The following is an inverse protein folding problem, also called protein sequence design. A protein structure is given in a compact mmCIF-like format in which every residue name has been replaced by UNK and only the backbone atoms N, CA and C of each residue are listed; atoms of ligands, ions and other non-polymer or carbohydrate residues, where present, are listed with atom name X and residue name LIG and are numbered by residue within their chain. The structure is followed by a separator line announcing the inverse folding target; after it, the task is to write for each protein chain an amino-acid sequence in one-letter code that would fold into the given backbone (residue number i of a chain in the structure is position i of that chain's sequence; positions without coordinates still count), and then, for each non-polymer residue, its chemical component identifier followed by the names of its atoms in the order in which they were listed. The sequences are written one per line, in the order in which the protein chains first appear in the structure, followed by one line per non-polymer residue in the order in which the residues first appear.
data_IF_657522946458
#
_entry.id   IF_657522946458
#
_cell.length_a   1.000
_cell.length_b   1.000
_cell.length_c   1.000
_cell.angle_alpha   90.00
_cell.angle_beta   90.00
_cell.angle_gamma   90.00
#
_symmetry.space_group_name_H-M   'P 1'
#
loop_
_entity.id
_entity.type
_entity.pdbx_description
1 polymer ?
#
# COMPACT_ATOMS: atom_id res chain seq x y z
N UNK A 1 1.02 -11.17 -12.35
CA UNK A 1 0.59 -9.95 -11.41
C UNK A 1 2.36 -9.82 -10.08
N UNK A 2 3.26 -9.68 -11.04
CA UNK A 2 4.28 -9.52 -10.35
C UNK A 2 5.08 -8.25 -10.38
N UNK A 3 3.92 -7.22 -10.82
CA UNK A 3 5.33 -6.26 -11.59
C UNK A 3 5.63 -4.65 -10.66
N UNK A 4 5.17 -5.31 -9.32
CA UNK A 4 5.69 -4.00 -8.26
C UNK A 4 6.90 -4.36 -7.88
N UNK A 5 8.14 -3.16 -8.21
CA UNK A 5 9.37 -3.95 -7.87
C UNK A 5 9.57 -4.25 -6.23
N UNK A 6 9.77 -5.41 -5.78
CA UNK A 6 10.31 -5.85 -4.49
C UNK A 6 11.44 -5.76 -4.42
N UNK A 7 12.02 -5.20 -3.27
CA UNK A 7 12.98 -5.07 -2.57
C UNK A 7 14.61 -5.93 -3.29
N UNK A 8 14.52 -6.67 -4.27
CA UNK A 8 15.32 -7.86 -4.80
C UNK A 8 15.61 -7.01 -5.98
N UNK A 9 14.42 -5.81 -6.92
CA UNK A 9 14.92 -4.84 -7.68
C UNK A 9 15.68 -4.11 -7.38
N UNK A 10 15.77 -3.16 -6.20
CA UNK A 10 15.84 -2.22 -5.76
C UNK A 10 17.80 -2.97 -5.26
N UNK A 11 17.70 -4.27 -4.76
CA UNK A 11 19.49 -4.58 -4.26
C UNK A 11 19.97 -4.55 -5.80
N UNK A 12 19.50 -5.06 -6.67
CA UNK A 12 20.30 -4.71 -8.39
C UNK A 12 20.56 -3.35 -8.43
N UNK A 13 20.12 -2.74 -8.05
CA UNK A 13 20.76 -1.25 -8.13
C UNK A 13 21.48 -0.48 -7.57
N UNK A 14 21.91 -1.54 -6.41
CA UNK A 14 22.85 -0.60 -5.71
C UNK A 14 22.72 -0.23 -3.99
N UNK A 15 21.22 -0.31 -3.94
CA UNK A 15 20.40 0.46 -2.52
C UNK A 15 20.63 -0.92 -1.97
N UNK A 16 21.51 -0.12 -0.66
CA UNK A 16 21.34 -1.33 0.80
C UNK A 16 20.28 -1.35 1.09
N UNK A 17 19.45 -2.44 1.24
CA UNK A 17 18.62 -2.78 2.16
C UNK A 17 18.80 -2.87 3.56
N UNK A 18 19.27 -2.43 4.38
CA UNK A 18 19.81 -2.88 5.98
C UNK A 18 18.29 -3.61 6.76
N UNK A 19 17.58 -3.29 6.17
CA UNK A 19 16.53 -4.18 7.12
C UNK A 19 15.66 -5.23 6.19
N UNK A 20 15.21 -5.98 6.51
CA UNK A 20 13.70 -7.06 5.97
C UNK A 20 12.30 -5.96 6.69
N UNK A 21 12.71 -4.98 6.98
CA UNK A 21 11.63 -3.96 8.37
C UNK A 21 10.93 -3.23 6.75
N UNK A 22 9.39 -2.67 6.64
CA UNK A 22 8.61 -2.06 5.96
C UNK A 22 9.44 -0.83 6.29
N UNK A 23 9.76 0.07 5.32
CA UNK A 23 10.51 1.30 5.29
C UNK A 23 9.33 2.56 5.96
N UNK A 24 8.03 2.51 5.50
CA UNK A 24 6.61 3.12 6.21
C UNK A 24 6.52 3.31 8.50
N UNK A 25 6.50 1.65 8.70
CA UNK A 25 5.86 1.57 9.88
C UNK A 25 7.53 0.79 11.09
N UNK A 26 8.42 0.81 10.52
CA UNK A 26 9.34 0.30 11.09
C UNK A 26 9.48 -1.21 11.84
N UNK A 27 8.07 -1.67 11.60
CA UNK A 27 7.85 -2.95 12.40
C UNK A 27 7.39 -4.40 11.52
N UNK A 28 6.80 -4.15 10.50
CA UNK A 28 6.33 -5.05 9.71
C UNK A 28 7.67 -6.05 8.44
N UNK A 29 7.78 -7.22 8.53
CA UNK A 29 8.62 -7.77 7.46
C UNK A 29 8.00 -7.16 6.23
N UNK A 30 8.52 -6.64 5.18
CA UNK A 30 8.15 -6.25 4.03
C UNK A 30 8.07 -6.81 3.38
N UNK A 31 6.73 -7.28 2.59
CA UNK A 31 5.85 -7.94 1.46
C UNK A 31 5.08 -6.59 0.88
N UNK A 32 4.64 -7.41 -0.65
CA UNK A 32 3.93 -6.33 -1.27
C UNK A 32 2.41 -5.85 -0.49
N UNK A 33 1.95 -7.07 0.37
CA UNK A 33 0.91 -6.70 0.80
C UNK A 33 1.08 -6.29 1.89
N UNK A 34 2.19 -6.85 2.80
CA UNK A 34 1.85 -5.40 4.05
C UNK A 34 2.46 -4.00 3.56
N UNK A 35 2.95 -3.75 2.58
CA UNK A 35 3.40 -2.47 2.67
C UNK A 35 1.86 -1.51 2.03
N UNK A 36 1.30 -2.54 1.12
CA UNK A 36 0.08 -1.46 0.22
C UNK A 36 -1.26 -1.94 0.83
N UNK A 37 -1.29 -2.63 2.38
CA UNK A 37 -2.49 -3.44 2.14
C UNK A 37 -2.37 -3.44 4.12
N UNK A 38 -1.46 -3.75 4.68
CA UNK A 38 -1.46 -4.13 5.61
C UNK A 38 -0.52 -3.31 7.12
N UNK A 39 0.15 -2.63 6.41
CA UNK A 39 1.06 -1.47 6.65
C UNK A 39 0.32 -0.30 7.68
N UNK A 40 0.49 -0.12 8.90
CA UNK A 40 -0.24 1.27 9.69
C UNK A 40 -0.89 2.42 8.81
N UNK A 41 0.40 2.90 8.08
CA UNK A 41 -0.21 4.09 7.16
C UNK A 41 -0.60 3.29 5.85
N UNK A 42 -0.48 2.21 5.04
CA UNK A 42 -1.53 2.21 4.30
C UNK A 42 -2.77 1.56 4.45
N UNK A 43 -3.21 1.34 6.07
CA UNK A 43 -4.32 1.15 6.63
C UNK A 43 -5.40 2.64 6.76
N UNK A 44 -4.88 3.18 7.00
CA UNK A 44 -5.19 4.52 7.48
C UNK A 44 -5.44 5.30 6.34
N UNK A 45 -5.25 5.13 5.10
CA UNK A 45 -4.95 5.20 3.54
C UNK A 45 -6.29 4.34 3.55
N UNK A 46 -6.22 3.81 3.12
CA UNK A 46 -7.58 2.82 3.02
C UNK A 46 -8.99 2.94 3.31
N UNK A 47 -8.94 3.47 5.33
CA UNK A 47 -10.28 3.85 5.62
C UNK A 47 -10.57 4.93 5.41
N UNK A 48 -9.84 6.08 4.72
CA UNK A 48 -10.51 7.43 4.05
C UNK A 48 -10.32 6.98 2.81
N UNK A 49 -10.29 6.27 2.16
CA UNK A 49 -10.84 5.75 1.16
C UNK A 49 -11.92 5.41 0.79
N UNK A 50 -12.24 4.40 1.91
CA UNK A 50 -13.71 3.62 1.66
C UNK A 50 -14.24 4.87 2.15
N UNK A 51 -14.87 5.37 2.92
CA UNK A 51 -15.19 6.47 3.60
C UNK A 51 -16.21 7.51 2.71
N UNK A 52 -14.66 7.83 1.92
CA UNK A 52 -14.99 9.09 0.60
C UNK A 52 -15.50 8.12 -0.25
N UNK A 53 -15.59 7.11 -1.13
CA UNK A 53 -16.47 6.11 -1.14
C UNK A 53 -18.05 5.64 -0.81
N UNK A 54 -18.32 5.70 0.73
CA UNK A 54 -19.41 5.22 1.01
C UNK A 54 -19.21 3.93 1.47
N UNK A 55 -18.74 3.05 1.10
CA UNK A 55 -17.93 1.68 1.10
C UNK A 55 -18.11 1.35 2.82
N UNK A 56 -18.46 0.04 3.16
CA UNK A 56 -17.96 -0.22 4.16
C UNK A 56 -16.61 -1.03 4.25
N UNK A 57 -15.73 -0.98 5.10
CA UNK A 57 -14.55 -1.88 4.85
C UNK A 57 -14.58 -3.25 5.10
N UNK A 58 -13.74 -4.29 4.48
CA UNK A 58 -14.05 -5.56 4.87
C UNK A 58 -12.64 -5.50 4.84
N UNK A 59 -12.16 -6.84 5.83
CA UNK A 59 -10.81 -7.37 5.74
C UNK A 59 -10.25 -7.93 4.99
N UNK A 60 -8.93 -7.54 4.49
CA UNK A 60 -8.51 -8.16 3.08
C UNK A 60 -7.43 -8.64 3.85
N UNK A 61 -7.28 -9.84 3.28
CA UNK A 61 -5.66 -10.63 3.44
C UNK A 61 -4.52 -10.56 2.71
N UNK A 62 -5.18 -10.08 1.57
CA UNK A 62 -4.02 -9.63 0.42
C UNK A 62 -4.39 -8.57 -0.54
N UNK A 63 -4.32 -8.33 -1.42
CA UNK A 63 -4.90 -6.99 -2.60
C UNK A 63 -6.04 -7.10 -3.36
N UNK A 64 -5.21 -9.09 -3.51
CA UNK A 64 -6.07 -9.67 -5.12
C UNK A 64 -7.57 -9.39 -4.70
N UNK A 65 -7.46 -10.33 -2.91
CA UNK A 65 -9.24 -10.13 -2.13
C UNK A 65 -9.42 -8.46 -2.23
N UNK A 66 -8.98 -7.71 -1.76
CA UNK A 66 -9.63 -5.97 -2.57
C UNK A 66 -9.88 -5.85 -3.93
N UNK A 67 -9.11 -5.89 -4.43
CA UNK A 67 -9.61 -5.65 -5.94
C UNK A 67 -10.59 -6.43 -6.43
N UNK A 68 -10.75 -7.75 -6.13
CA UNK A 68 -11.79 -8.57 -6.26
C UNK A 68 -13.20 -8.03 -5.20
N UNK A 69 -13.00 -7.34 -4.15
CA UNK A 69 -14.18 -7.45 -3.36
C UNK A 69 -14.77 -5.91 -4.37
N UNK A 70 -13.77 -5.07 -4.72
CA UNK A 70 -14.16 -3.82 -5.49
C UNK A 70 -14.97 -3.90 -6.55
N UNK A 71 -14.59 -5.23 -7.68
CA UNK A 71 -15.72 -5.76 -8.48
C UNK A 71 -16.91 -6.13 -8.26
N UNK A 72 -17.02 -6.53 -7.16
CA UNK A 72 -18.16 -7.30 -6.62
C UNK A 72 -19.28 -5.53 -6.40
N UNK A 73 -19.14 -4.96 -5.77
CA UNK A 73 -19.26 -3.93 -4.75
C UNK A 73 -19.84 -2.93 -5.98
N UNK A 74 -19.10 -2.54 -7.35
CA UNK A 74 -18.96 -1.76 -8.29
C UNK A 74 -21.00 -1.84 -8.66
N UNK A 75 -21.17 -2.96 -8.65
CA UNK A 75 -22.59 -3.48 -9.51
C UNK A 75 -22.92 -2.70 -10.63
N UNK A 76 -22.06 -1.66 -11.43
CA UNK A 76 -22.40 -1.41 -12.66
C UNK A 76 -21.06 -1.16 -13.46
N UNK A 77 -20.89 -1.44 -14.59
CA UNK A 77 -19.58 -0.79 -15.52
C UNK A 77 -19.04 0.39 -15.05
N UNK A 78 -19.92 1.63 -14.74
CA UNK A 78 -19.30 2.71 -14.47
C UNK A 78 -18.87 2.83 -13.34
N UNK A 79 -19.74 2.61 -12.31
CA UNK A 79 -19.07 2.25 -10.91
C UNK A 79 -17.78 1.58 -10.31
N UNK A 80 -17.99 0.51 -10.97
CA UNK A 80 -16.38 -0.30 -10.87
C UNK A 80 -15.72 0.22 -11.63
N UNK A 81 -15.17 0.69 -12.67
CA UNK A 81 -14.01 1.59 -13.45
C UNK A 81 -13.98 2.88 -12.27
N UNK A 82 -14.66 3.21 -11.72
CA UNK A 82 -14.25 4.46 -11.29
C UNK A 82 -13.77 4.27 -9.98
N UNK A 83 -14.22 3.12 -9.03
CA UNK A 83 -13.57 2.60 -8.08
C UNK A 83 -11.86 2.13 -8.22
N UNK A 84 -11.87 1.59 -8.92
CA UNK A 84 -10.56 0.31 -9.86
C UNK A 84 -9.39 1.58 -9.63
N UNK A 85 -10.41 2.34 -10.48
CA UNK A 85 -9.61 3.59 -10.60
C UNK A 85 -9.27 4.61 -9.90
N UNK A 86 -9.66 4.50 -8.63
CA UNK A 86 -9.32 5.08 -7.19
C UNK A 86 -8.22 4.37 -6.31
N UNK A 87 -8.74 2.82 -6.39
CA UNK A 87 -7.67 2.14 -5.97
C UNK A 87 -6.29 2.11 -6.57
N UNK A 88 -6.11 2.25 -7.77
CA UNK A 88 -4.89 2.16 -8.69
C UNK A 88 -4.15 3.10 -8.52
N UNK A 89 -4.75 4.64 -8.45
CA UNK A 89 -4.16 5.64 -7.74
C UNK A 89 -3.70 5.51 -6.13
N UNK A 90 -4.57 5.39 -5.35
CA UNK A 90 -3.98 4.67 -4.08
C UNK A 90 -2.78 3.84 -4.21
N UNK A 91 -2.92 2.55 -4.68
CA UNK A 91 -2.12 1.89 -4.29
C UNK A 91 -0.58 2.41 -5.41
N UNK A 92 -0.31 3.23 -6.43
CA UNK A 92 0.58 3.79 -6.55
C UNK A 92 0.83 5.02 -6.02
N UNK A 93 0.33 5.79 -5.21
CA UNK A 93 0.72 7.09 -4.43
C UNK A 93 1.19 6.38 -3.17
N UNK A 94 0.90 5.09 -2.39
CA UNK A 94 1.44 4.49 -1.06
C UNK A 94 3.05 4.30 -1.47
N UNK A 95 2.79 3.22 -2.90
CA UNK A 95 3.94 3.05 -3.33
C UNK A 95 5.43 3.49 -3.68
N UNK A 96 4.84 4.71 -4.72
CA UNK A 96 5.57 6.04 -4.79
C UNK A 96 6.41 6.59 -3.54
N UNK A 97 5.18 6.85 -2.45
CA UNK A 97 5.50 7.54 -1.04
C UNK A 97 6.93 6.32 -0.55
N UNK A 98 6.68 5.19 0.16
CA UNK A 98 7.65 4.32 -0.12
C UNK A 98 9.00 4.10 -0.43
N UNK A 99 8.75 4.36 -1.85
CA UNK A 99 9.94 4.50 -2.89
C UNK A 99 10.95 6.24 -2.30
N UNK A 100 10.22 6.81 -2.36
CA UNK A 100 10.48 8.41 -2.46
C UNK A 100 11.44 8.15 -0.05
N UNK A 101 10.76 7.58 0.39
CA UNK A 101 11.32 7.32 1.47
C UNK A 101 13.00 6.26 1.75
N UNK A 102 12.71 5.44 0.87
CA UNK A 102 14.23 4.74 0.42
C UNK A 102 15.00 5.63 -0.04
N UNK A 103 14.54 6.40 -1.48
CA UNK A 103 15.52 6.90 -1.79
C UNK A 103 16.03 8.09 -1.21
N UNK A 104 15.24 8.61 -0.47
CA UNK A 104 15.80 9.84 0.09
C UNK A 104 16.19 9.40 1.69
N UNK A 105 15.88 8.47 2.03
CA UNK A 105 16.50 8.06 3.61
C UNK A 105 15.70 8.71 4.81
N UNK A 106 14.25 8.99 4.05
CA UNK A 106 13.85 9.63 4.72
C UNK A 106 12.55 8.85 6.20
N UNK A 107 13.49 8.29 6.95
CA UNK A 107 12.89 7.29 7.59
C UNK A 107 12.29 8.14 9.06
N UNK A 108 11.03 8.74 8.50
CA UNK A 108 10.38 9.44 9.60
C UNK A 108 10.08 8.24 10.99
N UNK A 109 11.01 8.34 12.04
CA UNK A 109 11.16 7.74 12.89
C UNK A 109 9.59 8.65 13.85
N UNK A 110 8.58 6.89 13.82
CA UNK A 110 7.55 7.83 14.74
C UNK A 110 8.53 8.34 16.31
N UNK A 111 7.76 9.46 16.83
CA UNK A 111 8.54 10.02 17.82
C UNK A 111 8.08 8.95 18.95
N UNK A 112 9.41 8.33 19.53
CA UNK A 112 9.65 8.08 20.95
C UNK A 112 8.94 9.29 22.15
N UNK A 113 7.90 8.89 22.51
CA UNK A 113 7.06 9.47 23.36
C UNK A 113 7.89 9.14 25.04
N UNK A 114 8.16 10.09 25.09
CA UNK A 114 8.81 10.28 26.74
C UNK A 114 8.10 11.59 27.40
#
# INVERSE_FOLDING_TARGET
MNCIPIVIALSQRGVQIHSPQCSACVSGMESTDHMLLKCPFAVEIWNQIWDWCGITPNKFSCLKEMLTYTTMIGQCPKRTTTLLSIISGAIWGIWKERNDRIINNKIHLPGIGV
#
